data_IF_247726771938
#
_entry.id   IF_247726771938
#
_cell.length_a   1.000
_cell.length_b   1.000
_cell.length_c   1.000
_cell.angle_alpha   90.00
_cell.angle_beta   90.00
_cell.angle_gamma   90.00
#
_symmetry.space_group_name_H-M   'P 1'
#
loop_
_entity.id
_entity.type
_entity.pdbx_description
1 polymer ?
#
# COMPACT_ATOMS: atom_id res chain seq x y z
N UNK A 1 24.83 -42.95 -56.38
CA UNK A 1 24.83 -41.49 -56.14
C UNK A 1 23.43 -41.68 -54.65
N UNK A 2 24.21 -41.05 -53.57
CA UNK A 2 23.27 -40.98 -52.41
C UNK A 2 24.15 -39.47 -52.20
N UNK A 3 23.46 -38.10 -51.99
CA UNK A 3 24.31 -37.41 -52.06
C UNK A 3 24.07 -36.74 -50.58
N UNK A 4 24.49 -36.39 -49.94
CA UNK A 4 24.38 -36.29 -48.29
C UNK A 4 23.42 -34.77 -47.68
N UNK A 5 22.44 -35.29 -46.89
CA UNK A 5 21.51 -34.20 -46.40
C UNK A 5 22.53 -33.84 -45.62
N UNK A 6 22.89 -32.64 -45.38
CA UNK A 6 23.34 -32.02 -43.55
C UNK A 6 22.50 -31.79 -43.23
N UNK A 7 22.16 -31.68 -42.16
CA UNK A 7 20.72 -31.16 -41.13
C UNK A 7 21.60 -29.86 -40.04
N UNK A 8 21.43 -28.58 -40.73
CA UNK A 8 22.18 -27.65 -39.68
C UNK A 8 21.90 -27.76 -37.87
N UNK A 9 23.16 -27.47 -37.77
CA UNK A 9 23.14 -27.23 -35.97
C UNK A 9 22.98 -26.12 -35.61
N UNK A 10 22.25 -25.35 -36.28
CA UNK A 10 21.50 -24.06 -35.84
C UNK A 10 20.30 -24.33 -35.18
N UNK A 11 19.52 -24.68 -35.05
CA UNK A 11 18.02 -24.84 -34.47
C UNK A 11 18.25 -24.90 -32.88
N UNK A 12 19.25 -25.71 -32.27
CA UNK A 12 19.35 -25.65 -30.90
C UNK A 12 19.76 -24.76 -30.02
N UNK A 13 20.14 -23.47 -30.45
CA UNK A 13 20.56 -22.40 -29.87
C UNK A 13 19.37 -21.66 -29.31
N UNK A 14 18.08 -21.45 -30.38
CA UNK A 14 17.10 -20.30 -30.46
C UNK A 14 15.93 -20.83 -29.48
N UNK A 15 16.08 -22.43 -29.11
CA UNK A 15 15.17 -22.69 -27.83
C UNK A 15 15.58 -22.63 -26.82
N UNK A 16 17.01 -22.49 -26.80
CA UNK A 16 17.66 -22.06 -25.26
C UNK A 16 17.27 -20.77 -24.90
N UNK A 17 17.95 -20.12 -25.43
CA UNK A 17 17.69 -18.81 -25.34
C UNK A 17 16.19 -17.67 -24.94
N UNK A 18 15.46 -18.52 -25.68
CA UNK A 18 13.68 -17.75 -25.53
C UNK A 18 13.41 -18.52 -23.61
N UNK A 19 14.00 -19.74 -23.48
CA UNK A 19 13.64 -20.21 -22.11
C UNK A 19 14.61 -19.15 -21.50
N UNK A 20 14.94 -18.49 -21.46
CA UNK A 20 15.95 -17.61 -20.35
C UNK A 20 15.20 -15.93 -20.25
N UNK A 21 14.46 -16.26 -21.15
CA UNK A 21 13.70 -14.54 -21.50
C UNK A 21 12.26 -14.55 -20.72
N UNK A 22 11.48 -15.60 -20.10
CA UNK A 22 10.40 -15.15 -19.19
C UNK A 22 11.32 -15.50 -17.86
N UNK A 23 11.46 -14.68 -17.29
CA UNK A 23 11.67 -14.57 -15.86
C UNK A 23 11.31 -12.87 -16.26
N UNK A 24 9.91 -12.99 -15.94
CA UNK A 24 9.46 -11.57 -15.75
C UNK A 24 9.85 -11.07 -14.34
N UNK A 25 10.93 -10.18 -14.75
CA UNK A 25 11.56 -8.91 -13.42
C UNK A 25 10.52 -8.76 -12.56
N UNK A 26 10.86 -9.18 -11.34
CA UNK A 26 9.00 -9.30 -9.90
C UNK A 26 9.10 -7.88 -9.77
N UNK A 27 10.02 -7.24 -10.27
CA UNK A 27 10.14 -5.61 -10.34
C UNK A 27 9.37 -4.91 -10.53
N UNK A 28 8.70 -5.64 -12.17
CA UNK A 28 7.89 -4.57 -12.87
C UNK A 28 6.39 -4.94 -12.79
N UNK A 29 6.12 -6.11 -11.63
CA UNK A 29 4.72 -6.26 -11.22
C UNK A 29 4.70 -5.27 -10.11
N UNK A 30 5.08 -4.74 -9.56
CA UNK A 30 5.07 -3.44 -8.02
C UNK A 30 5.57 -1.73 -8.56
N UNK A 31 6.16 -2.06 -10.00
CA UNK A 31 6.03 -0.66 -10.49
C UNK A 31 4.64 0.30 -10.69
N UNK A 32 4.70 1.37 -9.80
CA UNK A 32 4.02 2.57 -9.80
C UNK A 32 3.68 3.36 -10.43
N UNK A 33 5.04 3.72 -11.93
CA UNK A 33 5.51 5.20 -12.34
C UNK A 33 4.20 5.73 -13.23
N UNK A 34 3.31 3.70 -13.59
CA UNK A 34 2.42 4.70 -14.69
C UNK A 34 1.24 4.72 -13.89
N UNK A 35 0.69 4.50 -13.01
CA UNK A 35 -0.09 4.43 -11.94
C UNK A 35 0.20 6.15 -11.27
N UNK A 36 0.87 6.28 -11.28
CA UNK A 36 1.17 7.66 -10.48
C UNK A 36 1.22 8.68 -11.16
N UNK A 37 1.14 8.48 -12.56
CA UNK A 37 0.96 9.53 -13.75
C UNK A 37 -0.94 9.69 -13.53
N UNK A 38 -1.60 8.15 -13.74
CA UNK A 38 -2.68 8.76 -14.36
C UNK A 38 -3.18 8.96 -12.86
N UNK A 39 -2.95 8.40 -11.66
CA UNK A 39 -3.49 9.41 -10.19
C UNK A 39 -3.31 10.57 -10.40
N UNK A 40 -2.54 11.31 -10.79
CA UNK A 40 -2.16 13.17 -11.00
C UNK A 40 -3.04 13.12 -12.24
N UNK A 41 -3.11 12.79 -13.26
CA UNK A 41 -4.22 13.05 -14.90
C UNK A 41 -5.83 12.96 -13.68
N UNK A 42 -5.98 11.90 -13.14
CA UNK A 42 -7.38 11.72 -12.47
C UNK A 42 -8.36 12.77 -11.53
N UNK A 43 -6.98 12.90 -10.41
CA UNK A 43 -6.92 14.31 -9.57
C UNK A 43 -7.66 15.37 -10.45
N UNK A 44 -6.29 16.25 -11.37
CA UNK A 44 -6.60 17.04 -12.08
C UNK A 44 -7.70 16.78 -13.32
N UNK A 45 -8.07 15.78 -13.81
CA UNK A 45 -9.62 16.22 -14.19
C UNK A 45 -10.49 16.59 -13.06
N UNK A 46 -11.02 15.86 -11.96
CA UNK A 46 -11.73 15.45 -10.65
C UNK A 46 -11.44 17.25 -10.59
N UNK A 47 -10.01 17.89 -10.29
CA UNK A 47 -10.54 19.27 -9.88
C UNK A 47 -11.10 20.21 -10.62
N UNK A 48 -10.66 19.99 -12.05
CA UNK A 48 -11.11 20.51 -13.16
C UNK A 48 -12.86 20.72 -13.37
N UNK A 49 -13.13 19.21 -13.50
CA UNK A 49 -14.80 19.23 -13.04
C UNK A 49 -15.58 19.60 -12.35
N UNK A 50 -14.66 19.77 -10.72
CA UNK A 50 -15.22 20.80 -9.80
C UNK A 50 -15.34 22.14 -9.47
N UNK A 51 -14.18 22.89 -10.59
CA UNK A 51 -13.94 24.04 -11.00
C UNK A 51 -15.26 24.37 -11.69
N UNK A 52 -15.74 23.87 -12.89
CA UNK A 52 -16.24 23.73 -13.91
C UNK A 52 -17.72 23.59 -13.54
N UNK A 53 -18.22 23.17 -12.45
CA UNK A 53 -19.57 22.53 -11.72
C UNK A 53 -20.45 23.01 -12.00
N UNK A 54 -20.54 24.28 -11.59
CA UNK A 54 -21.69 25.25 -11.35
C UNK A 54 -22.20 25.76 -12.41
N UNK A 55 -21.04 26.04 -13.86
CA UNK A 55 -21.30 26.40 -15.45
C UNK A 55 -21.80 25.49 -15.78
N UNK A 56 -21.22 24.14 -15.73
CA UNK A 56 -22.01 22.87 -16.12
C UNK A 56 -23.35 22.85 -16.09
N UNK A 57 -23.50 23.07 -14.77
CA UNK A 57 -25.47 23.11 -14.31
C UNK A 57 -25.72 23.94 -14.50
N UNK A 58 -24.93 24.86 -14.53
CA UNK A 58 -26.40 26.48 -14.94
C UNK A 58 -26.65 26.28 -16.98
N UNK A 59 -25.56 25.56 -17.49
CA UNK A 59 -25.89 24.83 -18.76
C UNK A 59 -26.73 23.70 -19.19
N UNK A 60 -26.92 22.60 -18.40
CA UNK A 60 -27.39 21.58 -18.28
C UNK A 60 -29.06 22.17 -18.49
N UNK A 61 -29.09 22.38 -16.53
CA UNK A 61 -30.50 23.02 -16.37
C UNK A 61 -31.12 23.72 -17.18
N UNK A 62 -30.49 24.97 -18.01
CA UNK A 62 -31.45 25.57 -18.92
C UNK A 62 -31.50 24.79 -20.23
N UNK A 63 -31.17 23.54 -20.19
CA UNK A 63 -31.22 22.42 -21.82
C UNK A 63 -32.15 21.44 -21.27
N UNK A 64 -32.20 21.48 -19.65
CA UNK A 64 -33.10 19.89 -19.25
C UNK A 64 -34.39 20.72 -18.47
N UNK A 65 -34.87 21.92 -18.75
CA UNK A 65 -35.82 22.91 -18.08
C UNK A 65 -37.27 22.02 -18.26
N UNK A 66 -37.75 21.27 -16.95
CA UNK A 66 -39.01 20.32 -17.27
C UNK A 66 -40.11 21.14 -17.27
N UNK A 67 -41.23 21.05 -17.81
CA UNK A 67 -42.50 21.73 -17.99
C UNK A 67 -42.63 22.06 -15.99
N UNK A 68 -42.87 21.13 -15.34
CA UNK A 68 -42.46 21.12 -13.49
C UNK A 68 -42.43 21.95 -13.13
N UNK A 69 -40.74 22.14 -13.29
CA UNK A 69 -39.74 23.11 -12.99
C UNK A 69 -40.04 24.35 -13.69
N UNK A 70 -40.21 24.57 -14.81
CA UNK A 70 -40.90 25.81 -15.36
C UNK A 70 -42.43 26.14 -14.94
N UNK A 71 -43.23 25.07 -14.73
CA UNK A 71 -44.55 25.76 -13.90
C UNK A 71 -44.20 26.28 -12.15
N UNK A 72 -42.99 26.00 -11.38
CA UNK A 72 -42.90 25.98 -10.26
C UNK A 72 -41.65 27.44 -10.44
N UNK A 73 -41.39 27.79 -11.68
CA UNK A 73 -40.78 29.22 -11.52
C UNK A 73 -41.70 30.19 -11.64
N UNK A 74 -42.87 30.21 -12.27
CA UNK A 74 -44.00 31.17 -12.19
C UNK A 74 -45.62 31.20 -11.44
N UNK A 75 -44.81 29.98 -10.58
CA UNK A 75 -45.51 29.91 -9.30
C UNK A 75 -45.53 30.54 -8.15
N UNK A 76 -46.49 31.39 -7.12
CA UNK A 76 -46.34 32.14 -5.98
C UNK A 76 -45.20 31.88 -5.10
N UNK A 77 -44.89 30.43 -5.10
CA UNK A 77 -43.87 29.55 -3.82
C UNK A 77 -42.55 29.69 -4.77
N UNK A 78 -41.73 30.59 -4.76
CA UNK A 78 -40.27 30.35 -4.92
C UNK A 78 -39.34 29.94 -4.61
N UNK A 79 -39.70 29.71 -2.96
CA UNK A 79 -38.94 28.66 -2.45
C UNK A 79 -39.02 27.52 -2.67
N UNK A 80 -39.95 26.57 -3.08
CA UNK A 80 -39.99 25.42 -3.72
C UNK A 80 -39.39 25.45 -4.75
N UNK A 81 -39.58 26.33 -5.82
CA UNK A 81 -38.73 26.27 -7.25
C UNK A 81 -36.93 25.75 -7.05
N UNK A 82 -36.69 27.26 -5.97
CA UNK A 82 -35.16 26.75 -5.58
C UNK A 82 -35.17 25.64 -5.45
N UNK A 83 -35.54 24.67 -4.11
CA UNK A 83 -35.40 23.61 -3.89
C UNK A 83 -35.36 22.51 -4.90
N UNK A 84 -36.58 22.32 -5.80
CA UNK A 84 -36.73 21.67 -7.21
C UNK A 84 -35.13 21.51 -7.76
N UNK A 85 -34.39 23.21 -7.85
CA UNK A 85 -33.41 23.40 -8.67
C UNK A 85 -32.10 22.70 -7.90
N UNK A 86 -32.05 22.91 -6.72
CA UNK A 86 -31.17 22.12 -6.12
C UNK A 86 -30.99 20.74 -5.79
N UNK A 87 -32.39 20.04 -6.00
CA UNK A 87 -32.19 18.71 -6.21
C UNK A 87 -31.80 18.07 -7.57
N UNK A 88 -32.08 18.95 -8.74
CA UNK A 88 -31.66 18.73 -9.62
C UNK A 88 -30.34 19.03 -9.71
N UNK A 89 -29.10 19.46 -9.10
CA UNK A 89 -27.91 20.18 -8.82
C UNK A 89 -27.48 19.11 -8.32
N UNK A 90 -27.92 19.04 -7.23
CA UNK A 90 -27.35 17.52 -6.34
C UNK A 90 -27.38 15.97 -7.50
N UNK A 91 -28.28 16.05 -7.87
CA UNK A 91 -28.23 14.74 -9.08
C UNK A 91 -27.00 14.98 -10.40
N UNK A 92 -26.90 16.05 -10.89
CA UNK A 92 -25.71 16.81 -11.60
C UNK A 92 -24.53 16.74 -11.27
N UNK A 93 -24.42 16.79 -10.09
CA UNK A 93 -22.87 16.70 -9.38
C UNK A 93 -22.54 15.32 -8.95
N UNK A 94 -23.53 14.34 -8.63
CA UNK A 94 -23.70 12.98 -8.27
C UNK A 94 -23.10 12.38 -9.67
N UNK A 95 -23.86 12.95 -10.39
CA UNK A 95 -23.80 12.02 -12.10
C UNK A 95 -22.31 12.67 -12.47
N UNK A 96 -22.16 14.00 -12.52
CA UNK A 96 -20.58 14.22 -12.75
C UNK A 96 -19.35 13.90 -12.49
N UNK A 97 -19.44 13.97 -11.12
CA UNK A 97 -18.05 13.67 -10.13
C UNK A 97 -18.00 12.63 -9.00
N UNK A 98 -19.32 11.44 -9.35
CA UNK A 98 -18.82 10.31 -8.89
C UNK A 98 -17.98 9.33 -8.98
N UNK A 99 -17.77 9.34 -10.62
CA UNK A 99 -17.32 8.77 -11.19
C UNK A 99 -15.93 9.05 -11.26
N UNK A 100 -15.58 10.35 -11.39
CA UNK A 100 -14.20 11.24 -11.50
C UNK A 100 -14.03 10.79 -10.09
N UNK A 101 -14.59 10.82 -9.03
CA UNK A 101 -14.04 10.29 -7.34
C UNK A 101 -13.67 9.06 -7.42
N UNK A 102 -14.76 8.05 -7.99
CA UNK A 102 -14.31 6.94 -8.07
C UNK A 102 -12.94 6.53 -8.87
N UNK A 103 -12.63 7.19 -9.93
CA UNK A 103 -11.55 6.85 -10.18
C UNK A 103 -10.06 7.33 -9.49
N UNK A 104 -10.13 7.92 -9.08
CA UNK A 104 -9.22 8.28 -8.12
C UNK A 104 -9.31 7.66 -7.02
N UNK A 105 -9.60 7.42 -6.50
CA UNK A 105 -10.03 5.86 -5.47
C UNK A 105 -9.04 4.97 -5.79
N UNK A 106 -9.81 4.18 -7.11
CA UNK A 106 -9.66 3.02 -7.81
C UNK A 106 -7.93 2.99 -7.85
N UNK A 107 -7.61 3.68 -8.68
CA UNK A 107 -6.12 4.39 -9.01
C UNK A 107 -5.53 4.50 -8.00
N UNK A 108 -5.79 5.33 -7.19
CA UNK A 108 -5.20 5.36 -5.54
C UNK A 108 -4.45 4.02 -4.84
N UNK A 109 -5.81 2.79 -4.82
CA UNK A 109 -6.04 1.61 -4.47
C UNK A 109 -5.34 1.13 -4.96
N UNK A 110 -5.29 1.34 -6.21
CA UNK A 110 -4.28 0.15 -6.91
C UNK A 110 -2.70 0.25 -6.67
N UNK A 111 -2.02 2.02 -6.15
CA UNK A 111 -0.88 2.20 -6.14
C UNK A 111 -0.50 1.41 -4.51
N UNK A 112 -1.15 2.06 -3.79
CA UNK A 112 -1.18 1.30 -2.35
C UNK A 112 -1.30 0.07 -2.25
N UNK A 113 -2.06 -0.80 -3.29
CA UNK A 113 -1.53 -2.23 -2.99
C UNK A 113 -0.42 -2.89 -3.51
N UNK A 114 0.27 -2.05 -5.09
CA UNK A 114 1.44 -2.42 -5.36
C UNK A 114 2.63 -2.30 -4.67
N UNK A 115 2.63 -0.85 -3.49
CA UNK A 115 3.65 -0.52 -2.56
C UNK A 115 3.78 -1.41 -1.36
N UNK A 116 2.67 -1.95 -1.06
CA UNK A 116 2.23 -2.90 0.04
C UNK A 116 3.16 -4.41 -0.63
N UNK A 117 2.90 -4.98 -1.48
CA UNK A 117 3.14 -5.76 -2.24
C UNK A 117 4.69 -5.77 -2.49
N UNK A 118 5.23 -4.06 -2.84
CA UNK A 118 7.14 -3.98 -3.23
C UNK A 118 7.56 -3.95 -1.56
N UNK A 119 6.71 -4.41 -0.77
CA UNK A 119 7.05 -3.65 0.65
C UNK A 119 7.95 -4.87 1.19
N UNK A 120 6.41 -5.97 0.89
CA UNK A 120 6.18 -7.26 1.39
C UNK A 120 7.63 -8.43 0.50
N UNK A 121 7.31 -8.20 -0.79
CA UNK A 121 8.65 -8.61 -2.03
C UNK A 121 9.95 -8.72 -1.20
N UNK A 122 10.36 -7.22 -1.05
CA UNK A 122 11.54 -6.74 -0.65
C UNK A 122 12.23 -7.18 0.93
N UNK A 123 10.99 -6.98 1.38
CA UNK A 123 11.52 -8.02 3.20
C UNK A 123 11.52 -9.74 3.00
N UNK A 124 11.10 -9.69 2.23
CA UNK A 124 10.67 -11.38 2.21
C UNK A 124 12.46 -11.73 1.29
N UNK A 125 12.67 -10.84 0.09
CA UNK A 125 13.94 -11.63 0.00
C UNK A 125 15.30 -11.22 0.81
N UNK A 126 14.76 -10.11 1.56
CA UNK A 126 15.78 -9.32 2.39
C UNK A 126 16.36 -10.66 3.69
N UNK A 127 14.61 -11.03 4.07
CA UNK A 127 15.01 -12.36 5.19
C UNK A 127 15.53 -13.63 5.05
N UNK A 128 15.10 -13.84 3.44
CA UNK A 128 16.24 -15.08 2.89
C UNK A 128 17.21 -15.04 2.58
N UNK A 129 18.09 -13.45 2.67
CA UNK A 129 19.35 -13.80 2.29
C UNK A 129 19.79 -13.95 3.62
N UNK A 130 18.95 -13.20 4.92
CA UNK A 130 20.06 -13.63 6.39
C UNK A 130 19.55 -15.09 6.73
N UNK A 131 18.21 -15.92 6.39
CA UNK A 131 18.06 -17.03 6.73
C UNK A 131 17.98 -18.08 5.94
N UNK A 132 18.89 -18.47 4.96
CA UNK A 132 18.71 -18.99 3.53
C UNK A 132 17.87 -20.24 3.98
N UNK A 133 17.82 -21.16 4.71
CA UNK A 133 17.34 -22.43 5.14
C UNK A 133 15.78 -22.15 5.60
N UNK A 134 15.56 -20.76 5.96
CA UNK A 134 14.44 -21.04 6.02
C UNK A 134 13.16 -21.13 5.24
N UNK A 135 12.18 -22.25 5.54
CA UNK A 135 10.78 -22.22 4.51
C UNK A 135 10.00 -21.32 5.30
N UNK A 136 9.87 -20.46 4.08
CA UNK A 136 8.87 -19.45 4.39
C UNK A 136 7.50 -19.55 4.13
N UNK A 137 6.75 -21.11 3.74
CA UNK A 137 5.55 -21.42 3.60
C UNK A 137 5.27 -21.89 4.77
N UNK A 138 6.71 -22.63 5.50
CA UNK A 138 5.91 -23.01 7.33
C UNK A 138 6.20 -21.92 7.84
N UNK A 139 6.73 -20.43 8.03
CA UNK A 139 6.06 -19.47 7.99
C UNK A 139 4.67 -18.83 8.03
N UNK A 140 4.73 -19.22 7.06
CA UNK A 140 3.00 -18.51 6.44
C UNK A 140 2.27 -19.55 7.49
N UNK A 141 1.85 -21.01 7.26
CA UNK A 141 1.09 -21.93 7.72
C UNK A 141 1.17 -21.70 9.21
N UNK A 142 2.38 -21.34 10.14
CA UNK A 142 2.23 -21.20 11.48
C UNK A 142 1.73 -19.77 11.77
N UNK A 143 1.70 -18.71 11.09
CA UNK A 143 1.13 -17.43 11.24
C UNK A 143 -0.27 -17.58 11.09
N UNK A 144 -1.02 -18.95 10.21
CA UNK A 144 -2.47 -18.57 9.46
C UNK A 144 -2.87 -19.04 10.34
N UNK A 145 -2.20 -20.60 11.10
CA UNK A 145 -2.59 -21.88 11.65
C UNK A 145 -2.30 -21.95 13.57
N UNK A 146 -1.76 -21.50 13.60
CA UNK A 146 -1.21 -21.42 14.87
C UNK A 146 -0.60 -19.92 15.78
N UNK A 147 -0.50 -19.14 14.86
CA UNK A 147 -0.89 -17.78 15.77
C UNK A 147 -1.80 -17.33 16.72
N UNK A 148 -2.24 -17.42 17.36
CA UNK A 148 -3.47 -16.57 17.90
C UNK A 148 -3.52 -15.09 16.91
N UNK A 149 -4.97 -14.76 16.90
CA UNK A 149 -5.48 -13.18 16.10
C UNK A 149 -5.18 -12.43 16.95
N UNK A 150 -4.60 -11.92 18.00
CA UNK A 150 -4.45 -10.93 18.91
C UNK A 150 -2.95 -11.13 18.67
N UNK A 151 -1.94 -11.69 18.33
CA UNK A 151 -1.17 -11.71 18.01
C UNK A 151 -0.62 -11.60 16.31
N UNK A 152 -1.39 -12.17 15.56
CA UNK A 152 -1.68 -11.73 14.19
C UNK A 152 -1.69 -10.86 13.88
N UNK A 153 -2.72 -9.68 14.64
CA UNK A 153 -2.97 -8.06 14.43
C UNK A 153 -1.45 -7.84 14.85
N UNK A 154 -0.87 -8.06 15.60
CA UNK A 154 0.24 -7.05 16.62
C UNK A 154 1.13 -7.70 15.15
N UNK A 155 1.51 -9.03 14.65
CA UNK A 155 2.59 -8.46 13.54
C UNK A 155 2.28 -8.00 12.39
N UNK A 156 1.00 -8.13 11.66
CA UNK A 156 0.70 -7.17 10.89
C UNK A 156 1.01 -5.97 11.08
N UNK A 157 1.08 -5.39 12.15
CA UNK A 157 1.22 -3.72 12.40
C UNK A 157 2.97 -3.64 12.63
N UNK A 158 3.66 -4.19 12.50
CA UNK A 158 5.04 -4.22 12.16
C UNK A 158 5.21 -4.19 10.67
N UNK A 159 7.08 -3.70 10.83
CA UNK A 159 7.34 -3.71 9.03
C UNK A 159 7.32 -5.72 9.00
N UNK A 160 7.10 -5.20 7.62
CA UNK A 160 7.25 -6.65 7.48
C UNK A 160 8.15 -7.61 7.50
N UNK A 161 9.45 -7.32 7.37
CA UNK A 161 10.83 -7.62 7.94
C UNK A 161 10.82 -8.29 9.40
N UNK A 162 10.80 -7.29 9.92
CA UNK A 162 10.24 -7.52 11.75
C UNK A 162 9.96 -8.75 11.78
N UNK A 163 8.49 -8.46 11.13
CA UNK A 163 7.51 -9.87 11.86
C UNK A 163 7.79 -11.08 10.60
N UNK A 164 8.47 -11.03 10.01
CA UNK A 164 8.98 -12.66 9.12
C UNK A 164 10.55 -12.76 10.48
N UNK A 165 10.97 -11.83 11.25
CA UNK A 165 11.95 -12.86 11.74
C UNK A 165 11.44 -13.06 12.76
N UNK A 166 10.16 -12.17 13.36
CA UNK A 166 9.16 -12.63 15.05
C UNK A 166 8.85 -13.93 14.52
N UNK A 167 8.05 -14.23 13.20
CA UNK A 167 7.66 -15.15 13.66
C UNK A 167 8.59 -17.00 12.98
N UNK A 168 9.65 -16.09 12.64
CA UNK A 168 10.56 -17.24 12.68
C UNK A 168 11.35 -17.52 13.36
N UNK A 169 11.60 -16.67 14.67
CA UNK A 169 12.04 -17.09 16.09
C UNK A 169 10.81 -17.48 16.38
N UNK A 170 9.74 -17.12 16.95
CA UNK A 170 8.40 -18.28 17.31
C UNK A 170 8.75 -19.62 16.46
N UNK A 171 8.77 -19.66 16.15
CA UNK A 171 9.19 -21.02 15.30
C UNK A 171 10.20 -21.94 15.74
N UNK A 172 11.46 -21.28 16.56
CA UNK A 172 12.02 -21.73 17.14
C UNK A 172 13.99 -21.48 16.23
N UNK A 173 13.69 -20.63 15.23
CA UNK A 173 14.85 -20.23 14.40
C UNK A 173 15.73 -19.46 15.25
N UNK A 174 16.85 -19.47 14.86
CA UNK A 174 17.88 -18.45 14.95
C UNK A 174 18.25 -17.32 14.25
N UNK A 175 18.05 -16.38 15.01
CA UNK A 175 18.29 -14.98 14.11
C UNK A 175 19.71 -14.94 14.53
N UNK A 176 20.89 -14.52 13.09
CA UNK A 176 21.56 -13.65 13.61
C UNK A 176 21.94 -12.79 13.74
N UNK A 177 22.01 -12.01 15.61
CA UNK A 177 21.84 -10.96 15.91
C UNK A 177 23.53 -10.94 15.63
N UNK A 178 24.10 -9.52 14.76
CA UNK A 178 24.88 -8.84 15.25
C UNK A 178 24.11 -7.66 16.30
N UNK A 179 24.65 -8.35 17.23
CA UNK A 179 23.84 -7.14 18.43
C UNK A 179 25.25 -6.46 18.71
N UNK A 180 24.92 -5.01 19.04
CA UNK A 180 25.84 -4.23 19.42
C UNK A 180 26.40 -4.76 20.63
N UNK A 181 27.58 -5.10 20.58
CA UNK A 181 28.32 -5.13 21.53
C UNK A 181 27.77 -4.61 22.64
N UNK A 182 27.65 -5.38 24.02
CA UNK A 182 27.07 -4.53 25.25
C UNK A 182 28.19 -3.87 25.37
N UNK A 183 27.98 -2.59 25.80
CA UNK A 183 29.44 -1.32 26.76
C UNK A 183 29.17 -2.31 27.69
N UNK A 184 30.43 -3.37 28.13
CA UNK A 184 30.75 -3.21 29.42
C UNK A 184 30.42 -2.28 30.34
N UNK A 185 29.56 -1.98 31.22
CA UNK A 185 29.94 -0.89 32.24
C UNK A 185 30.87 -0.61 33.13
N UNK A 186 31.99 -0.69 33.23
CA UNK A 186 32.94 -0.05 33.71
C UNK A 186 32.41 0.81 34.73
N UNK A 187 32.50 -0.02 36.10
CA UNK A 187 32.21 0.22 37.53
C UNK A 187 33.37 0.95 37.73
N UNK A 188 33.94 2.37 37.29
CA UNK A 188 34.70 3.00 38.31
C UNK A 188 34.77 3.07 39.47
N UNK A 189 35.40 1.93 39.85
CA UNK A 189 35.78 2.08 41.84
C UNK A 189 36.30 3.55 41.66
N UNK A 190 35.41 4.47 42.45
CA UNK A 190 36.04 5.66 43.40
C UNK A 190 36.36 5.05 44.44
N UNK A 191 37.21 4.73 44.91
CA UNK A 191 37.87 4.51 46.18
C UNK A 191 37.85 6.15 47.02
N UNK A 192 36.89 6.81 47.90
CA UNK A 192 37.32 7.43 48.97
C UNK A 192 36.67 7.07 50.03
N UNK A 193 37.85 6.49 50.44
CA UNK A 193 38.30 6.50 52.59
C UNK A 193 37.10 7.49 53.05
N UNK A 194 36.78 7.34 53.96
CA UNK A 194 36.59 7.87 55.72
C UNK A 194 35.81 8.69 56.26
N UNK A 195 34.89 8.35 56.99
CA UNK A 195 34.39 8.90 58.32
C UNK A 195 32.97 10.35 58.37
N UNK A 196 32.28 10.39 58.93
CA UNK A 196 31.67 10.23 59.80
C UNK A 196 30.24 10.00 59.61
N UNK A 197 29.14 8.87 60.28
CA UNK A 197 28.76 9.51 61.40
C UNK A 197 26.99 9.74 61.08
N UNK A 198 26.07 9.25 61.81
CA UNK A 198 25.13 9.34 62.32
C UNK A 198 23.63 9.48 61.30
N UNK A 199 23.23 7.90 61.57
CA UNK A 199 21.24 8.12 60.99
C UNK A 199 20.70 8.66 62.57
N UNK A 200 19.75 9.61 61.87
CA UNK A 200 18.39 9.70 61.87
C UNK A 200 17.32 9.06 61.53
N UNK A 201 16.61 7.84 62.06
CA UNK A 201 15.54 7.79 61.54
C UNK A 201 14.59 9.16 61.95
N UNK A 202 13.80 9.52 61.08
CA UNK A 202 12.50 10.03 61.78
C UNK A 202 11.25 9.68 60.56
N UNK A 203 10.69 8.82 61.46
CA UNK A 203 9.13 9.05 61.39
C UNK A 203 8.47 10.31 61.41
N UNK A 204 8.01 10.89 60.09
CA UNK A 204 6.45 10.88 60.47
C UNK A 204 5.80 11.18 59.23
#
# INVERSE_FOLDING_TARGET
MKSVDKVPAQALDQEAMEQMQSQTNPSDEYDTAKDEVEFEAAKAELEQSRSAIDQGFANYIAQNLTPELEELFFAEDKSAFFLAVEKEKEKFIENELAPKMDRVNEVGQKIADKKVGKDMHQAKQEFLKTHPNADFEAMKDFFENEVGAKKQKELLSMAPLDAFNEIYVMMGGEVSQELPKQIEGSYSQDDTSSRDGDLPANRF
#
